data_IF_972997102389
#
_entry.id   IF_972997102389
#
_cell.length_a   1.000
_cell.length_b   1.000
_cell.length_c   1.000
_cell.angle_alpha   90.00
_cell.angle_beta   90.00
_cell.angle_gamma   90.00
#
_symmetry.space_group_name_H-M   'P 1'
#
loop_
_entity.id
_entity.type
_entity.pdbx_description
1 polymer ?
#
# COMPACT_ATOMS: atom_id res chain seq x y z
N UNK A 1 -10.94 -34.37 17.02
CA UNK A 1 -9.52 -33.80 16.95
C UNK A 1 -9.37 -32.71 16.29
N UNK A 2 -10.08 -31.38 16.88
CA UNK A 2 -10.15 -30.18 16.01
C UNK A 2 -8.79 -29.53 15.81
N UNK A 3 -8.33 -29.67 14.50
CA UNK A 3 -6.78 -28.74 13.85
C UNK A 3 -7.38 -27.07 13.82
N UNK A 4 -7.67 -26.45 15.25
CA UNK A 4 -7.77 -25.08 14.82
C UNK A 4 -6.90 -24.40 15.14
N UNK A 5 -6.56 -23.34 14.14
CA UNK A 5 -5.30 -22.42 13.57
C UNK A 5 -5.88 -21.11 14.21
N UNK A 6 -5.33 -20.78 15.54
CA UNK A 6 -5.57 -19.73 16.28
C UNK A 6 -4.65 -19.20 16.14
N UNK A 7 -4.57 -17.61 16.52
CA UNK A 7 -3.44 -16.42 17.14
C UNK A 7 -2.15 -16.25 15.76
N UNK A 8 -2.82 -16.97 14.75
CA UNK A 8 -2.22 -16.16 13.47
C UNK A 8 -2.69 -14.52 13.29
N UNK A 9 -1.33 -13.81 12.67
CA UNK A 9 -1.58 -12.24 12.37
C UNK A 9 -1.67 -12.25 10.94
N UNK A 10 -2.57 -12.84 9.97
CA UNK A 10 -2.16 -12.90 8.44
C UNK A 10 -2.52 -11.43 7.73
N UNK A 11 -1.46 -10.45 7.03
CA UNK A 11 -1.24 -9.36 6.21
C UNK A 11 -0.77 -9.38 5.50
N UNK A 12 -0.79 -8.59 4.60
CA UNK A 12 -0.08 -8.08 3.16
C UNK A 12 0.03 -9.22 2.01
N UNK A 13 -1.34 -9.80 2.47
CA UNK A 13 -1.75 -10.74 1.08
C UNK A 13 -2.67 -10.47 0.02
N UNK A 14 -2.80 -10.91 -1.17
CA UNK A 14 -3.04 -10.58 -1.94
C UNK A 14 -4.57 -11.77 -2.38
N UNK A 15 -5.61 -11.70 -1.73
CA UNK A 15 -6.98 -12.88 -1.74
C UNK A 15 -7.57 -12.38 -3.19
N UNK A 16 -7.60 -12.94 -4.15
CA UNK A 16 -8.01 -12.55 -5.38
C UNK A 16 -9.20 -13.81 -5.73
N UNK A 17 -10.50 -13.63 -6.08
CA UNK A 17 -11.05 -14.34 -7.01
C UNK A 17 -10.67 -15.69 -6.19
N UNK A 18 -10.75 -16.20 -5.23
CA UNK A 18 -11.18 -17.25 -4.36
C UNK A 18 -12.35 -18.13 -4.61
N UNK A 19 -12.38 -19.05 -5.21
CA UNK A 19 -13.75 -20.17 -5.39
C UNK A 19 -14.94 -20.20 -3.43
N UNK A 20 -15.92 -19.24 -3.94
CA UNK A 20 -16.88 -19.48 -2.76
C UNK A 20 -16.59 -18.28 -2.41
N UNK A 21 -15.00 -17.82 -1.26
CA UNK A 21 -15.20 -16.73 -0.33
C UNK A 21 -13.22 -16.47 -0.66
N UNK A 22 -12.77 -15.03 -0.83
CA UNK A 22 -11.34 -14.81 -0.70
C UNK A 22 -10.69 -15.05 0.51
N UNK A 23 -11.70 -15.68 1.52
CA UNK A 23 -10.78 -16.19 3.14
C UNK A 23 -12.02 -16.73 3.60
N UNK A 24 -11.58 -17.84 4.30
CA UNK A 24 -12.52 -18.25 5.16
C UNK A 24 -11.95 -18.60 7.00
N UNK A 25 -12.34 -18.17 7.98
CA UNK A 25 -11.70 -18.17 9.56
C UNK A 25 -12.92 -18.64 10.74
N UNK A 26 -12.99 -19.70 11.13
CA UNK A 26 -13.94 -20.49 11.98
C UNK A 26 -13.29 -20.18 13.27
N UNK A 27 -12.18 -19.94 13.37
CA UNK A 27 -11.00 -19.66 14.90
C UNK A 27 -11.17 -18.38 14.99
N UNK A 28 -10.07 -18.08 16.29
CA UNK A 28 -9.54 -16.55 16.22
C UNK A 28 -7.96 -16.08 15.73
N UNK A 29 -8.30 -15.80 14.85
CA UNK A 29 -6.86 -14.66 14.20
C UNK A 29 -7.22 -13.65 13.83
N UNK A 30 -6.28 -12.95 13.77
CA UNK A 30 -6.09 -11.54 13.53
C UNK A 30 -5.87 -10.85 12.26
N UNK A 31 -6.76 -10.22 11.32
CA UNK A 31 -6.51 -10.64 9.85
C UNK A 31 -5.88 -8.91 9.72
N UNK A 32 -5.23 -8.72 10.58
CA UNK A 32 -4.26 -7.42 10.30
C UNK A 32 -3.32 -6.60 11.01
N UNK A 33 -2.48 -5.91 11.01
CA UNK A 33 -0.83 -5.56 11.54
C UNK A 33 -1.38 -4.74 13.01
N UNK A 34 -2.51 -4.17 12.77
CA UNK A 34 -2.88 -2.85 13.85
C UNK A 34 -2.68 -1.39 13.03
N UNK A 35 -2.63 -1.84 11.98
CA UNK A 35 -2.17 -0.31 10.64
C UNK A 35 -2.46 -0.88 9.14
N UNK A 36 -2.03 -2.14 8.61
CA UNK A 36 -2.18 -2.33 7.41
C UNK A 36 -3.09 -4.35 7.76
N UNK A 37 -3.45 -4.25 6.35
CA UNK A 37 -4.72 -5.03 6.41
C UNK A 37 -4.06 -6.18 5.44
N UNK A 38 -5.20 -6.87 4.85
CA UNK A 38 -4.84 -7.40 3.18
C UNK A 38 -5.56 -7.04 2.18
N UNK A 39 -5.08 -7.34 1.06
CA UNK A 39 -5.95 -6.98 -0.06
C UNK A 39 -7.25 -8.27 -0.52
N UNK A 40 -8.49 -7.88 -0.72
CA UNK A 40 -9.51 -8.71 -1.17
C UNK A 40 -10.27 -7.98 -2.05
N UNK A 41 -9.76 -9.19 -3.31
CA UNK A 41 -10.87 -8.77 -4.64
C UNK A 41 -12.58 -7.99 -4.88
N UNK A 42 -13.00 -8.78 -3.78
CA UNK A 42 -14.12 -8.60 -3.12
C UNK A 42 -14.40 -7.42 -2.26
N UNK A 43 -13.53 -6.42 -2.02
CA UNK A 43 -13.74 -5.63 -0.89
C UNK A 43 -13.84 -3.97 -1.46
N UNK A 44 -15.24 -3.55 -1.48
CA UNK A 44 -15.47 -2.25 -2.28
C UNK A 44 -16.38 -1.54 -0.98
N UNK A 45 -15.12 -1.26 -0.23
CA UNK A 45 -14.79 -0.03 1.34
C UNK A 45 -14.75 1.33 0.38
N UNK A 46 -14.94 2.26 1.07
CA UNK A 46 -14.32 3.69 0.66
C UNK A 46 -12.99 4.30 1.65
N UNK A 47 -12.09 5.00 0.89
CA UNK A 47 -10.56 5.28 1.27
C UNK A 47 -10.39 7.13 0.90
N UNK A 48 -11.84 7.79 1.53
CA UNK A 48 -11.58 9.77 1.45
C UNK A 48 -10.56 10.05 2.19
N UNK A 49 -9.81 9.60 2.62
CA UNK A 49 -8.82 10.32 3.06
C UNK A 49 -7.65 9.96 2.44
N UNK A 50 -7.43 8.57 1.10
CA UNK A 50 -6.82 8.39 0.38
C UNK A 50 -5.22 7.88 0.54
N UNK A 51 -5.44 6.99 1.58
CA UNK A 51 -4.07 6.45 2.31
C UNK A 51 -3.77 5.18 1.84
N UNK A 52 -4.73 4.70 0.78
CA UNK A 52 -4.74 3.20 0.49
C UNK A 52 -5.24 2.14 1.06
N UNK A 53 -5.92 2.34 2.35
CA UNK A 53 -6.58 1.90 3.21
C UNK A 53 -8.08 2.19 3.00
N UNK A 54 -8.31 1.27 3.35
CA UNK A 54 -9.94 0.79 3.34
C UNK A 54 -10.82 1.46 4.66
N UNK A 55 -11.47 2.34 4.80
CA UNK A 55 -11.61 2.80 6.20
C UNK A 55 -13.30 2.10 6.98
N UNK A 56 -14.05 1.54 5.55
CA UNK A 56 -14.41 0.33 5.97
C UNK A 56 -14.10 -1.39 6.52
N UNK A 57 -14.08 -1.23 7.60
CA UNK A 57 -13.47 -2.95 8.13
C UNK A 57 -13.98 -4.33 7.09
N UNK A 58 -13.50 -5.01 6.67
CA UNK A 58 -13.74 -6.35 5.91
C UNK A 58 -13.92 -7.35 6.68
N UNK A 59 -15.14 -8.40 6.81
CA UNK A 59 -15.70 -9.08 8.10
C UNK A 59 -15.32 -10.10 7.28
N UNK A 60 -13.94 -11.09 8.30
CA UNK A 60 -13.92 -12.51 7.45
C UNK A 60 -15.31 -13.61 8.10
N UNK A 61 -15.70 -14.24 6.48
CA UNK A 61 -16.70 -15.38 6.76
C UNK A 61 -16.21 -16.45 7.24
N UNK A 62 -17.17 -16.99 8.30
CA UNK A 62 -17.15 -18.57 9.52
C UNK A 62 -17.01 -18.17 10.25
N UNK A 63 -16.66 -16.64 11.27
CA UNK A 63 -16.26 -16.58 12.57
C UNK A 63 -16.82 -14.70 13.06
N UNK A 64 -16.35 -14.69 13.67
CA UNK A 64 -16.13 -13.02 14.13
C UNK A 64 -14.73 -12.13 13.88
N UNK A 65 -13.83 -13.13 13.47
CA UNK A 65 -12.41 -12.23 12.77
C UNK A 65 -12.90 -11.13 11.72
N UNK A 66 -11.94 -9.97 11.76
CA UNK A 66 -12.82 -8.95 10.77
C UNK A 66 -11.32 -8.66 10.61
N UNK A 67 -10.91 -8.12 9.26
CA UNK A 67 -9.96 -6.83 8.97
C UNK A 67 -10.01 -5.73 9.15
N UNK A 68 -9.36 -5.03 9.81
CA UNK A 68 -9.49 -3.66 10.20
C UNK A 68 -8.85 -2.87 9.18
N UNK A 69 -8.27 -2.87 8.56
CA UNK A 69 -6.95 -2.15 7.98
C UNK A 69 -6.79 -2.51 6.35
N UNK A 70 -8.09 -2.90 5.35
CA UNK A 70 -7.94 -3.67 4.12
C UNK A 70 -7.66 -2.72 3.33
N UNK A 71 -6.29 -3.33 2.36
CA UNK A 71 -5.66 -2.75 1.39
C UNK A 71 -6.60 -2.07 0.03
N UNK A 72 -6.80 -1.26 -0.38
CA UNK A 72 -7.27 -0.74 -1.44
C UNK A 72 -7.11 -1.27 -3.04
N UNK A 73 -5.74 -1.94 -2.69
CA UNK A 73 -5.00 -2.11 -3.93
C UNK A 73 -4.30 -3.26 -3.45
N UNK A 74 -3.96 -4.18 -4.46
CA UNK A 74 -3.07 -5.53 -4.25
C UNK A 74 -1.82 -5.16 -3.79
N UNK A 75 -1.00 -5.66 -2.60
CA UNK A 75 -0.25 -5.77 -1.91
C UNK A 75 1.08 -5.81 -2.72
N UNK A 76 1.86 -5.04 -2.83
CA UNK A 76 3.02 -5.39 -3.69
C UNK A 76 4.48 -5.18 -2.71
N UNK A 77 5.31 -5.59 -2.86
CA UNK A 77 6.57 -5.20 -1.68
C UNK A 77 7.32 -4.47 -2.57
N UNK A 78 7.02 -4.23 -3.97
CA UNK A 78 7.56 -3.11 -4.68
C UNK A 78 7.32 -1.50 -4.21
N UNK A 79 8.42 -1.07 -4.08
CA UNK A 79 8.12 0.78 -3.63
C UNK A 79 7.33 1.43 -5.06
N UNK A 80 5.92 1.81 -4.51
CA UNK A 80 5.32 3.08 -5.70
C UNK A 80 5.93 4.02 -6.38
N UNK A 81 5.90 3.86 -7.94
CA UNK A 81 6.56 5.07 -8.50
C UNK A 81 6.12 6.00 -7.57
N UNK A 82 6.62 7.30 -7.49
CA UNK A 82 6.61 8.36 -6.55
C UNK A 82 6.35 8.56 -5.79
N UNK A 83 6.05 7.21 -4.72
CA UNK A 83 6.29 7.62 -4.08
C UNK A 83 7.41 7.20 -3.38
N UNK A 84 7.78 8.42 -2.27
CA UNK A 84 9.63 8.19 -1.35
C UNK A 84 9.60 8.08 0.31
N UNK A 85 8.00 8.28 0.33
CA UNK A 85 8.17 8.21 1.92
C UNK A 85 7.76 6.70 2.41
N UNK A 86 7.35 5.89 1.32
CA UNK A 86 6.29 4.50 1.84
C UNK A 86 5.01 4.71 2.18
N UNK A 87 4.26 5.75 2.06
CA UNK A 87 3.23 6.24 2.79
C UNK A 87 1.55 5.23 1.96
N UNK A 88 2.19 4.72 0.68
CA UNK A 88 1.60 4.35 -0.05
C UNK A 88 0.61 5.82 -1.07
N UNK A 89 1.08 6.92 -0.89
CA UNK A 89 0.11 7.97 -1.33
C UNK A 89 1.21 9.01 -2.16
N UNK A 90 0.92 9.20 -3.23
CA UNK A 90 1.75 10.57 -4.05
C UNK A 90 1.01 11.72 -3.81
N UNK A 91 2.22 12.41 -2.70
CA UNK A 91 2.14 13.57 -2.51
C UNK A 91 3.26 14.77 -2.67
N UNK A 92 2.58 15.48 -2.55
CA UNK A 92 3.81 17.04 -2.13
C UNK A 92 4.84 16.63 -1.37
N UNK A 93 4.70 16.01 -0.07
CA UNK A 93 5.75 15.29 0.56
C UNK A 93 6.67 14.53 -0.50
N UNK A 94 6.54 13.54 -1.14
CA UNK A 94 7.32 12.96 -1.93
C UNK A 94 8.28 13.51 -3.01
N UNK A 95 7.32 14.81 -3.51
CA UNK A 95 7.81 16.20 -4.76
C UNK A 95 9.19 16.37 -3.85
N UNK A 96 9.14 16.59 -2.39
CA UNK A 96 9.72 17.17 -1.42
C UNK A 96 11.20 16.53 -1.12
N UNK A 97 10.51 15.48 -1.05
CA UNK A 97 11.94 14.38 -1.02
C UNK A 97 12.47 14.32 -2.26
N UNK A 98 12.19 14.45 -3.09
CA UNK A 98 12.76 14.36 -4.47
C UNK A 98 13.44 15.31 -4.46
N UNK A 99 13.37 16.29 -4.47
CA UNK A 99 14.14 17.92 -4.19
C UNK A 99 15.10 18.17 -3.17
N UNK A 100 15.01 17.54 -2.17
CA UNK A 100 16.22 16.67 -1.41
C UNK A 100 17.01 15.89 -1.95
N UNK A 101 16.80 15.00 -2.56
CA UNK A 101 18.07 14.26 -3.16
C UNK A 101 18.86 14.45 -4.48
N UNK A 102 18.13 15.71 -4.98
CA UNK A 102 19.02 16.16 -5.76
C UNK A 102 19.82 17.51 -5.94
N UNK A 103 19.20 17.49 -4.07
CA UNK A 103 19.93 19.07 -3.80
C UNK A 103 21.23 18.39 -3.02
N UNK A 104 21.96 17.37 -3.37
CA UNK A 104 22.61 16.43 -2.09
C UNK A 104 22.12 15.91 -0.77
N UNK A 105 20.73 16.09 -0.57
CA UNK A 105 20.64 15.70 0.88
C UNK A 105 20.54 13.73 0.74
N UNK A 106 21.27 13.78 2.13
CA UNK A 106 21.68 12.33 2.26
C UNK A 106 19.68 11.50 2.36
N UNK A 107 19.01 11.31 1.30
CA UNK A 107 18.07 10.49 1.89
C UNK A 107 18.73 8.61 1.34
N UNK A 108 17.90 7.91 2.06
CA UNK A 108 18.40 6.35 2.50
C UNK A 108 19.17 6.25 0.63
N UNK A 109 20.00 5.13 0.66
CA UNK A 109 20.56 4.79 -0.49
C UNK A 109 20.13 3.49 -0.82
N UNK A 110 18.33 3.18 -0.56
CA UNK A 110 17.97 1.93 -0.99
C UNK A 110 18.01 2.07 -2.65
N UNK A 111 18.35 1.11 -3.34
CA UNK A 111 17.79 1.03 -4.45
C UNK A 111 16.87 1.08 -4.91
N UNK A 112 15.56 0.32 -3.75
CA UNK A 112 14.11 0.66 -3.77
C UNK A 112 13.78 2.35 -3.92
N UNK A 113 14.05 2.90 -3.31
CA UNK A 113 13.43 4.79 -3.29
C UNK A 113 14.22 4.97 -4.07
N UNK A 114 15.74 4.67 -4.97
CA UNK A 114 15.86 5.24 -6.14
C UNK A 114 15.61 4.93 -7.47
N UNK A 115 14.62 4.12 -7.05
CA UNK A 115 13.63 3.10 -8.35
C UNK A 115 12.68 3.97 -7.86
N UNK A 116 12.23 4.13 -7.14
CA UNK A 116 10.81 4.65 -7.04
C UNK A 116 10.90 6.48 -7.49
N UNK A 117 11.80 7.06 -7.16
CA UNK A 117 12.53 8.41 -7.47
C UNK A 117 12.65 8.92 -9.05
N UNK A 118 13.12 8.10 -9.97
CA UNK A 118 13.21 7.79 -11.34
C UNK A 118 12.05 7.79 -11.89
N UNK A 119 11.05 8.50 -11.39
CA UNK A 119 10.07 8.60 -12.08
C UNK A 119 9.54 9.01 -13.91
N UNK A 120 11.18 9.39 -14.58
CA UNK A 120 11.18 9.77 -15.52
C UNK A 120 11.71 8.60 -16.76
N UNK A 121 12.00 7.12 -15.72
CA UNK A 121 12.80 6.17 -16.50
C UNK A 121 13.79 6.19 -17.16
N UNK A 122 14.61 7.20 -16.88
CA UNK A 122 16.24 8.27 -17.92
C UNK A 122 17.48 7.76 -16.22
N UNK A 123 17.09 6.90 -15.74
CA UNK A 123 18.04 6.59 -14.26
C UNK A 123 18.63 7.51 -13.56
N UNK A 124 17.74 8.85 -13.91
CA UNK A 124 18.41 9.81 -12.65
C UNK A 124 16.69 10.53 -12.09
N UNK A 125 17.33 10.70 -10.65
CA UNK A 125 16.87 11.61 -10.07
C UNK A 125 16.90 13.01 -10.29
N UNK A 126 16.05 13.79 -11.13
CA UNK A 126 15.56 15.35 -11.76
C UNK A 126 14.94 15.72 -10.82
N UNK A 127 15.06 17.29 -11.38
CA UNK A 127 13.94 17.97 -10.21
C UNK A 127 12.88 18.02 -12.03
N UNK A 128 13.11 17.79 -12.50
CA UNK A 128 11.88 17.09 -13.84
C UNK A 128 11.30 16.26 -12.85
N UNK A 129 11.70 15.06 -12.66
CA UNK A 129 11.33 14.10 -11.57
C UNK A 129 10.07 14.48 -10.40
N UNK A 130 10.86 14.99 -9.84
CA UNK A 130 10.18 15.89 -8.50
C UNK A 130 8.99 17.04 -8.84
N UNK A 131 9.25 17.51 -10.53
CA UNK A 131 7.78 17.81 -10.43
C UNK A 131 6.90 17.00 -11.26
N UNK A 132 6.80 16.08 -11.89
CA UNK A 132 6.31 15.04 -12.18
C UNK A 132 5.45 14.33 -11.34
N UNK A 133 6.41 14.02 -9.88
CA UNK A 133 5.57 13.44 -8.65
C UNK A 133 4.66 14.79 -8.36
N UNK A 134 4.99 15.89 -8.31
CA UNK A 134 3.90 17.00 -7.62
C UNK A 134 2.54 17.20 -8.81
N UNK A 135 2.72 16.77 -9.60
CA UNK A 135 1.83 16.94 -10.98
C UNK A 135 1.27 15.77 -10.62
N UNK A 136 1.36 14.84 -10.52
CA UNK A 136 0.70 13.33 -9.72
C UNK A 136 -0.11 14.18 -8.57
N UNK A 137 0.40 14.28 -7.72
CA UNK A 137 -0.24 14.48 -6.26
C UNK A 137 -1.46 15.58 -6.55
N UNK A 138 -1.11 16.26 -7.74
CA UNK A 138 -2.18 17.02 -7.91
C UNK A 138 -3.13 16.23 -8.66
N UNK A 139 -3.43 15.38 -9.12
CA UNK A 139 -4.20 14.14 -10.42
C UNK A 139 -4.18 15.01 -11.79
N UNK A 140 -2.79 16.18 -12.09
CA UNK A 140 -3.16 16.27 -13.52
C UNK A 140 -2.39 15.37 -14.54
N UNK A 141 -1.68 14.68 -13.63
CA UNK A 141 -1.05 13.28 -14.82
C UNK A 141 -1.07 12.42 -13.76
N UNK A 142 -0.39 11.08 -14.33
CA UNK A 142 -0.54 9.62 -13.67
C UNK A 142 1.03 9.38 -14.31
N UNK A 143 1.83 8.64 -13.21
CA UNK A 143 2.82 8.21 -13.21
C UNK A 143 3.24 6.68 -13.27
#
# INVERSE_FOLDING_TARGET
MSWDSNNNTPHHNNLINNTDHNVYDTCTNTWDSGSEGNYYSDYNGTDPDGDGIGDTPHPIPGGISIDRFPLMHPWSDTPQIGDLNGDDQITPADAAIALRLVAGGSASCDPATLAAADVSGDNRVTSSGALMILQAAAGAITL
#
